data_IF_070214701568
#
_entry.id   IF_070214701568
#
_cell.length_a   1.000
_cell.length_b   1.000
_cell.length_c   1.000
_cell.angle_alpha   90.00
_cell.angle_beta   90.00
_cell.angle_gamma   90.00
#
_symmetry.space_group_name_H-M   'P 1'
#
loop_
_entity.id
_entity.type
_entity.pdbx_description
1 polymer ?
#
# COMPACT_ATOMS: atom_id res chain seq x y z
N UNK A 1 2.69 22.07 26.88
CA UNK A 1 1.91 21.30 25.98
C UNK A 1 2.11 21.93 24.61
N UNK A 2 2.18 20.47 23.87
CA UNK A 2 2.82 21.02 22.40
C UNK A 2 0.95 20.93 21.67
N UNK A 3 1.36 22.26 20.81
CA UNK A 3 -0.13 22.39 19.92
C UNK A 3 0.52 22.14 18.50
N UNK A 4 -0.69 21.05 18.08
CA UNK A 4 -0.72 21.18 16.62
C UNK A 4 -1.66 21.24 15.78
N UNK A 5 -1.37 21.78 14.27
CA UNK A 5 -2.89 22.16 13.18
C UNK A 5 -2.69 20.92 12.37
N UNK A 6 -4.42 20.67 12.07
CA UNK A 6 -5.01 19.47 11.31
C UNK A 6 -5.07 20.22 9.76
N UNK A 7 -4.66 19.92 8.74
CA UNK A 7 -5.14 20.35 7.75
C UNK A 7 -6.12 19.25 6.82
N UNK A 8 -7.28 19.64 6.51
CA UNK A 8 -8.41 18.48 6.31
C UNK A 8 -9.02 18.46 7.35
N UNK A 9 -10.67 18.45 7.60
CA UNK A 9 -11.31 17.93 8.86
C UNK A 9 -12.27 17.07 7.79
N UNK A 10 -11.69 16.47 7.15
CA UNK A 10 -12.45 15.00 6.85
C UNK A 10 -12.56 13.69 7.51
N UNK A 11 -12.80 12.47 6.84
CA UNK A 11 -12.82 11.49 7.39
C UNK A 11 -11.32 11.42 8.31
N UNK A 12 -10.61 11.58 7.78
CA UNK A 12 -8.86 11.20 8.35
C UNK A 12 -9.19 12.24 9.44
N UNK A 13 -9.10 13.59 8.73
CA UNK A 13 -8.68 14.52 10.49
C UNK A 13 -9.18 14.73 11.29
N UNK A 14 -11.05 14.48 11.06
CA UNK A 14 -11.92 14.14 12.28
C UNK A 14 -11.57 12.78 12.94
N UNK A 15 -10.84 12.14 12.43
CA UNK A 15 -10.25 10.62 13.28
C UNK A 15 -9.10 11.30 14.05
N UNK A 16 -8.18 11.88 13.59
CA UNK A 16 -7.32 12.16 14.33
C UNK A 16 -7.32 12.83 15.48
N UNK A 17 -8.39 13.93 15.62
CA UNK A 17 -9.03 14.80 16.37
C UNK A 17 -9.72 13.99 17.39
N UNK A 18 -10.66 12.68 17.19
CA UNK A 18 -11.46 11.71 17.75
C UNK A 18 -10.24 10.82 18.56
N UNK A 19 -9.35 10.88 17.84
CA UNK A 19 -8.13 9.20 18.87
C UNK A 19 -7.43 10.23 19.98
N UNK A 20 -6.85 11.78 19.71
CA UNK A 20 -6.49 12.61 20.28
C UNK A 20 -7.07 12.78 21.80
N UNK A 21 -8.83 12.84 21.55
CA UNK A 21 -9.50 12.94 22.23
C UNK A 21 -9.66 11.69 23.26
N UNK A 22 -10.34 10.48 22.83
CA UNK A 22 -10.70 9.29 23.40
C UNK A 22 -9.04 8.56 23.94
N UNK A 23 -8.25 8.56 23.79
CA UNK A 23 -6.92 8.18 24.23
C UNK A 23 -6.01 9.56 25.24
N UNK A 24 -6.33 10.64 24.98
CA UNK A 24 -5.82 11.91 25.83
C UNK A 24 -4.74 11.54 26.82
N UNK A 25 -5.30 10.52 27.75
CA UNK A 25 -4.36 10.27 29.22
C UNK A 25 -3.30 9.35 28.97
N UNK A 26 -3.42 8.39 27.70
CA UNK A 26 -2.71 7.51 27.47
C UNK A 26 -1.22 8.31 26.86
N UNK A 27 -1.94 9.09 25.81
CA UNK A 27 -0.87 9.39 24.88
C UNK A 27 -0.07 10.46 25.63
N UNK A 28 -1.07 11.48 26.70
CA UNK A 28 0.10 12.22 27.68
C UNK A 28 1.04 11.41 28.41
N UNK A 29 0.70 10.62 28.97
CA UNK A 29 1.42 9.86 29.27
C UNK A 29 2.37 9.18 28.95
N UNK A 30 2.26 8.47 27.72
CA UNK A 30 3.92 8.35 26.71
C UNK A 30 4.67 9.49 26.35
N UNK A 31 3.84 10.20 26.23
CA UNK A 31 4.55 11.74 25.43
C UNK A 31 5.49 12.59 26.70
N UNK A 32 4.86 12.66 27.66
CA UNK A 32 5.11 13.29 28.76
C UNK A 32 4.39 14.50 29.22
N UNK A 33 3.89 14.76 27.99
CA UNK A 33 2.84 16.60 28.04
C UNK A 33 1.51 15.98 26.92
N UNK A 34 1.18 17.36 27.41
CA UNK A 34 -0.82 17.06 26.44
C UNK A 34 -0.21 17.77 25.29
N UNK A 35 -0.75 16.72 24.31
CA UNK A 35 -1.01 17.06 22.89
C UNK A 35 -2.45 18.16 22.74
N UNK A 36 -2.52 19.21 21.55
CA UNK A 36 -3.63 20.15 22.21
C UNK A 36 -3.74 20.63 20.77
N UNK A 37 -4.97 20.44 19.54
CA UNK A 37 -5.22 20.43 18.43
C UNK A 37 -5.80 22.29 18.65
N UNK A 38 -4.76 23.27 18.02
CA UNK A 38 -5.22 24.31 17.92
C UNK A 38 -6.06 24.80 16.68
N UNK A 39 -5.29 24.52 15.84
CA UNK A 39 -6.40 24.78 14.74
C UNK A 39 -6.59 23.71 13.71
N UNK A 40 -7.44 23.67 12.84
CA UNK A 40 -8.23 23.08 11.86
C UNK A 40 -8.01 23.70 10.47
N UNK A 41 -7.23 23.73 9.31
CA UNK A 41 -7.81 24.20 8.35
C UNK A 41 -9.00 23.56 7.71
N UNK A 42 -9.97 24.28 7.34
CA UNK A 42 -10.78 23.44 6.07
C UNK A 42 -11.37 24.76 5.54
N UNK A 43 -11.77 24.21 4.24
CA UNK A 43 -12.91 25.78 3.56
C UNK A 43 -13.86 25.24 3.80
N UNK A 44 -14.92 24.18 4.28
CA UNK A 44 -15.85 24.45 5.10
C UNK A 44 -16.57 24.62 5.94
N UNK A 45 -17.49 25.69 6.38
CA UNK A 45 -18.09 25.15 7.91
C UNK A 45 -18.42 24.47 8.53
N UNK A 46 -18.31 24.54 9.88
CA UNK A 46 -18.68 23.34 10.32
C UNK A 46 -19.70 23.51 11.91
N UNK A 47 -21.27 23.83 11.68
CA UNK A 47 -21.71 24.78 12.79
C UNK A 47 -22.23 23.41 13.52
N UNK A 48 -22.06 23.85 14.94
CA UNK A 48 -22.76 23.12 16.09
C UNK A 48 -21.70 22.20 16.19
N UNK A 49 -20.52 21.62 15.25
CA UNK A 49 -19.00 20.79 15.95
C UNK A 49 -18.29 21.15 17.08
N UNK A 50 -17.79 20.43 17.89
CA UNK A 50 -17.23 21.18 19.21
C UNK A 50 -15.96 21.37 18.91
N UNK A 51 -15.25 21.24 17.93
CA UNK A 51 -14.18 22.17 17.10
C UNK A 51 -14.72 23.32 16.12
N UNK A 52 -15.56 23.33 15.85
CA UNK A 52 -16.03 24.44 15.39
C UNK A 52 -15.14 26.44 15.67
N UNK A 53 -15.03 26.18 16.66
CA UNK A 53 -13.92 27.80 17.50
C UNK A 53 -12.81 27.48 16.65
N UNK A 54 -11.92 26.30 16.33
CA UNK A 54 -10.72 26.11 15.77
C UNK A 54 -10.62 25.96 14.47
N UNK A 55 -11.55 26.11 13.53
CA UNK A 55 -11.80 26.19 12.02
C UNK A 55 -11.03 27.57 11.69
N UNK A 56 -9.95 27.36 10.88
CA UNK A 56 -9.17 28.35 9.92
C UNK A 56 -9.40 27.93 8.56
N UNK A 57 -9.28 29.08 7.63
CA UNK A 57 -9.80 29.13 6.16
C UNK A 57 -8.52 29.52 5.60
N UNK A 58 -7.50 29.37 6.25
CA UNK A 58 -5.98 30.36 5.82
C UNK A 58 -4.92 29.74 6.77
N UNK A 59 -4.37 28.93 6.05
CA UNK A 59 -2.93 28.57 5.83
C UNK A 59 -2.06 29.40 6.64
N UNK A 60 -2.08 30.72 6.20
CA UNK A 60 -1.31 31.60 6.67
C UNK A 60 -1.50 31.94 8.43
N UNK A 61 -2.73 31.32 8.75
CA UNK A 61 -2.71 31.76 10.43
C UNK A 61 -1.44 30.28 11.12
N UNK A 62 -1.77 29.52 10.64
CA UNK A 62 -0.95 28.53 10.88
C UNK A 62 0.24 28.82 10.74
N UNK A 63 0.85 28.93 9.77
CA UNK A 63 2.24 28.88 9.12
C UNK A 63 2.81 29.96 9.89
N UNK A 64 1.81 31.34 10.41
CA UNK A 64 2.62 32.20 11.03
C UNK A 64 2.83 32.17 12.52
N UNK A 65 2.21 31.11 13.18
CA UNK A 65 2.01 30.79 14.40
C UNK A 65 2.95 30.24 15.34
N UNK A 66 4.02 30.99 16.01
CA UNK A 66 5.44 30.11 16.04
C UNK A 66 4.90 28.51 17.64
N UNK A 67 3.88 28.62 18.25
CA UNK A 67 3.52 28.13 19.24
C UNK A 67 3.05 26.70 18.67
N UNK A 68 2.13 26.50 17.14
CA UNK A 68 2.16 25.51 16.24
C UNK A 68 3.21 24.61 16.47
N UNK A 69 3.75 23.46 16.83
CA UNK A 69 4.62 22.48 16.69
C UNK A 69 4.58 21.84 15.23
N UNK A 70 3.20 21.06 15.29
CA UNK A 70 3.35 19.99 14.53
C UNK A 70 2.10 20.26 13.41
N UNK A 71 2.47 20.33 12.17
CA UNK A 71 1.30 20.39 11.03
C UNK A 71 0.69 18.69 10.61
N UNK A 72 -0.66 18.53 10.55
CA UNK A 72 -0.72 16.93 10.05
C UNK A 72 -1.73 17.73 9.19
N UNK A 73 -1.35 17.00 8.12
CA UNK A 73 -2.07 16.88 6.70
C UNK A 73 -3.17 15.20 6.53
N UNK A 74 -4.04 15.64 6.30
CA UNK A 74 -4.91 14.71 5.92
C UNK A 74 -6.09 15.10 5.24
N UNK A 75 -5.79 16.27 4.05
CA UNK A 75 -6.67 16.26 2.98
C UNK A 75 -6.33 15.36 1.83
N UNK A 76 -5.76 15.04 1.24
CA UNK A 76 -5.28 14.26 -0.30
C UNK A 76 -5.21 15.16 -1.50
N UNK A 77 -4.84 14.29 -2.43
CA UNK A 77 -4.33 14.58 -3.57
C UNK A 77 -2.62 15.42 -3.50
N UNK A 78 -1.78 15.76 -4.28
CA UNK A 78 -0.69 16.34 -4.23
C UNK A 78 -0.37 17.75 -3.79
N UNK A 79 -1.25 18.73 -4.52
CA UNK A 79 -1.75 19.87 -4.08
C UNK A 79 -3.09 20.39 -3.93
N UNK A 80 -3.13 20.91 -2.87
CA UNK A 80 -2.31 21.95 -1.76
C UNK A 80 -1.13 21.62 -1.09
N UNK A 81 -1.70 19.93 -0.99
CA UNK A 81 -0.59 19.29 0.23
C UNK A 81 0.90 19.46 0.08
N UNK A 82 1.39 19.31 -0.83
CA UNK A 82 2.61 19.52 -0.94
C UNK A 82 3.45 21.12 -0.38
N UNK A 83 2.67 21.88 -1.26
CA UNK A 83 2.76 23.61 -1.11
C UNK A 83 3.02 23.98 0.72
N UNK A 84 2.00 23.05 1.54
CA UNK A 84 1.71 23.43 2.61
C UNK A 84 2.44 23.04 3.47
N UNK A 85 2.66 21.51 3.33
CA UNK A 85 4.25 20.53 4.01
C UNK A 85 5.60 21.16 3.94
N UNK A 86 5.85 22.03 2.57
CA UNK A 86 7.18 22.82 2.05
C UNK A 86 7.09 23.83 3.38
N UNK A 87 6.21 24.77 3.52
CA UNK A 87 6.18 25.73 3.81
C UNK A 87 6.10 25.37 5.64
N UNK A 88 5.33 24.62 6.15
CA UNK A 88 5.50 24.04 7.47
C UNK A 88 7.23 23.94 7.82
N UNK A 89 8.02 22.98 7.14
CA UNK A 89 8.89 22.52 7.33
C UNK A 89 9.79 23.61 6.73
N UNK A 90 9.77 24.48 6.25
CA UNK A 90 10.99 25.44 6.13
C UNK A 90 10.67 26.17 7.56
N UNK A 91 9.28 26.25 7.46
CA UNK A 91 9.32 27.42 9.37
C UNK A 91 9.62 27.01 10.32
N UNK A 92 10.04 25.44 10.32
CA UNK A 92 10.58 24.86 11.59
C UNK A 92 9.98 23.92 11.99
N UNK A 93 8.45 23.90 11.56
CA UNK A 93 7.26 22.74 12.45
C UNK A 93 7.26 21.60 11.63
N UNK A 94 7.03 20.80 12.57
CA UNK A 94 7.46 18.99 12.17
C UNK A 94 6.04 18.83 11.40
N UNK A 95 5.75 17.84 10.73
CA UNK A 95 4.93 17.43 9.64
C UNK A 95 4.72 16.10 9.67
N UNK A 96 2.91 15.78 9.81
CA UNK A 96 3.11 14.32 9.60
C UNK A 96 1.85 14.20 8.44
N UNK A 97 2.04 13.44 7.71
CA UNK A 97 0.83 12.89 6.70
C UNK A 97 0.22 11.36 6.63
N UNK A 98 -1.28 11.17 5.95
CA UNK A 98 -1.68 10.10 5.46
C UNK A 98 -1.86 10.05 4.29
N UNK A 99 -1.09 10.97 3.54
CA UNK A 99 -1.09 11.48 1.98
C UNK A 99 -0.48 10.44 1.08
N UNK A 100 -0.53 9.72 0.21
CA UNK A 100 0.41 8.23 -0.29
C UNK A 100 0.54 8.76 -1.25
N UNK A 101 0.15 9.90 -2.54
CA UNK A 101 0.20 10.78 -3.57
C UNK A 101 0.87 11.61 -3.53
N UNK A 102 1.06 12.51 -2.24
CA UNK A 102 1.89 13.74 -1.70
C UNK A 102 3.33 12.83 -1.83
N UNK A 103 3.59 11.41 -0.50
CA UNK A 103 4.92 10.71 -0.38
C UNK A 103 5.56 10.25 -1.79
N UNK A 104 4.53 9.35 -2.14
CA UNK A 104 4.81 8.64 -3.80
C UNK A 104 5.94 9.75 -4.94
N UNK A 105 5.44 10.70 -4.65
CA UNK A 105 5.67 11.85 -5.68
C UNK A 105 6.83 12.74 -5.32
N UNK A 106 6.72 13.29 -3.96
CA UNK A 106 7.59 14.72 -2.99
C UNK A 106 8.46 14.03 -2.06
N UNK A 107 8.01 12.28 -1.71
CA UNK A 107 8.30 12.11 -0.01
C UNK A 107 9.95 12.36 -0.24
N UNK A 108 10.87 11.87 -1.00
CA UNK A 108 12.51 11.55 -0.83
C UNK A 108 12.55 13.74 -0.88
N UNK A 109 12.15 14.50 -1.14
CA UNK A 109 12.28 16.20 -1.16
C UNK A 109 11.74 16.61 0.07
N UNK A 110 10.79 16.10 1.09
CA UNK A 110 10.23 16.44 2.12
C UNK A 110 10.84 15.78 3.35
N UNK A 111 11.32 14.44 3.07
CA UNK A 111 12.24 14.17 4.12
C UNK A 111 13.73 14.73 3.89
N UNK A 112 14.65 15.40 2.41
CA UNK A 112 15.50 15.96 2.85
C UNK A 112 15.15 17.30 3.07
N UNK A 113 14.02 18.35 2.89
CA UNK A 113 14.02 19.50 3.87
C UNK A 113 13.91 18.98 4.61
N UNK A 114 13.09 18.20 5.69
CA UNK A 114 12.61 18.44 7.41
C UNK A 114 14.14 17.58 7.75
N UNK A 115 15.21 17.53 7.05
CA UNK A 115 16.34 17.12 7.82
C UNK A 115 17.25 18.32 7.91
N UNK A 116 17.01 19.14 6.64
CA UNK A 116 17.63 20.41 6.73
C UNK A 116 17.19 21.24 7.49
N UNK A 117 15.95 21.52 8.57
CA UNK A 117 15.40 21.81 9.01
C UNK A 117 15.36 21.62 10.40
N UNK A 118 16.00 20.36 10.66
CA UNK A 118 16.21 19.58 11.94
C UNK A 118 14.67 19.34 12.47
N UNK A 119 13.68 19.16 11.64
CA UNK A 119 12.26 18.70 11.73
C UNK A 119 11.87 17.01 11.40
N UNK A 120 10.63 16.72 11.98
CA UNK A 120 10.36 15.27 11.69
C UNK A 120 9.10 15.61 10.25
N UNK A 121 9.60 14.61 9.28
CA UNK A 121 8.81 14.23 8.19
C UNK A 121 8.04 12.73 8.44
N UNK A 122 6.76 12.44 8.97
CA UNK A 122 6.24 10.86 9.41
C UNK A 122 5.30 11.09 8.38
N UNK A 123 5.13 9.77 7.81
CA UNK A 123 4.20 9.38 7.01
C UNK A 123 3.77 8.20 7.28
N UNK A 124 3.28 7.28 8.41
CA UNK A 124 3.33 6.17 8.86
C UNK A 124 1.55 5.40 8.04
N UNK A 125 0.91 6.94 7.60
CA UNK A 125 -0.35 6.67 7.16
C UNK A 125 -0.55 6.20 5.83
N UNK A 126 0.31 6.72 5.51
CA UNK A 126 0.42 6.72 3.68
C UNK A 126 0.41 5.23 3.21
N UNK A 127 0.53 4.18 4.16
CA UNK A 127 0.90 2.71 3.63
C UNK A 127 0.25 1.88 4.63
N UNK A 128 -0.95 0.68 4.37
CA UNK A 128 -1.19 0.12 4.94
C UNK A 128 -2.76 0.71 6.30
N UNK A 129 -2.86 1.46 5.84
CA UNK A 129 -4.10 2.29 6.80
C UNK A 129 -3.57 2.39 8.14
N UNK A 130 -4.21 1.27 8.95
CA UNK A 130 -3.92 1.19 10.33
C UNK A 130 -2.63 0.56 10.93
N UNK A 131 -1.99 0.08 9.77
CA UNK A 131 -0.70 -1.25 9.93
C UNK A 131 0.70 -0.48 10.01
N UNK A 132 1.31 -0.82 11.44
CA UNK A 132 2.45 -0.19 11.24
C UNK A 132 3.91 -0.89 10.06
N UNK A 133 4.13 -0.20 9.15
CA UNK A 133 5.11 -0.54 8.12
C UNK A 133 6.29 0.02 7.89
N UNK A 134 6.08 1.56 7.72
CA UNK A 134 7.11 2.65 7.55
C UNK A 134 8.06 2.88 8.64
N UNK A 135 7.59 2.73 9.92
CA UNK A 135 8.59 2.63 10.64
C UNK A 135 9.23 1.82 11.69
N UNK A 136 8.22 0.59 11.20
CA UNK A 136 9.14 -0.94 11.62
C UNK A 136 10.31 -1.22 10.11
N UNK A 137 9.99 -0.91 9.26
CA UNK A 137 11.20 -0.77 8.03
C UNK A 137 12.34 0.10 8.51
N UNK A 138 11.61 1.17 9.17
CA UNK A 138 12.85 2.31 9.15
C UNK A 138 13.90 2.29 10.91
N UNK A 139 13.12 1.74 11.80
CA UNK A 139 13.45 1.63 13.24
C UNK A 139 13.39 0.37 13.81
N UNK A 140 12.65 -0.62 13.03
CA UNK A 140 12.79 -2.36 14.07
C UNK A 140 13.76 -3.28 13.41
N UNK A 141 13.84 -3.05 11.71
CA UNK A 141 14.32 -3.82 10.99
C UNK A 141 15.67 -3.52 10.40
N UNK A 142 16.48 -2.96 11.27
CA UNK A 142 17.35 -2.09 10.44
C UNK A 142 19.10 -2.42 10.86
N UNK A 143 18.55 -3.83 11.31
CA UNK A 143 20.00 -4.68 11.43
C UNK A 143 19.74 -5.74 10.22
N UNK A 144 18.57 -5.18 9.23
CA UNK A 144 18.55 -7.04 8.17
C UNK A 144 18.59 -6.46 6.99
N UNK A 145 19.44 -6.91 5.88
CA UNK A 145 18.81 -6.81 4.65
C UNK A 145 17.64 -6.98 4.24
N UNK A 146 16.52 -6.40 3.94
CA UNK A 146 15.09 -6.99 3.20
C UNK A 146 15.57 -7.01 1.76
N UNK A 147 15.18 -8.45 1.91
CA UNK A 147 15.53 -9.50 0.31
C UNK A 147 14.10 -8.55 -0.32
N UNK A 148 12.75 -9.21 0.42
CA UNK A 148 11.21 -9.10 -0.09
C UNK A 148 10.43 -8.22 0.87
N UNK A 149 9.80 -7.40 0.17
CA UNK A 149 8.13 -6.90 0.96
C UNK A 149 7.38 -6.97 -0.19
N UNK A 150 6.51 -8.30 0.30
CA UNK A 150 5.08 -8.62 -0.47
C UNK A 150 4.26 -8.22 0.39
N UNK A 151 2.77 -7.70 -0.30
CA UNK A 151 1.33 -7.25 0.53
C UNK A 151 0.10 -7.16 -0.43
N UNK A 152 -0.50 -7.39 0.67
CA UNK A 152 -2.24 -7.42 0.00
C UNK A 152 -2.31 -6.02 0.50
N UNK A 153 -2.60 -4.55 -0.08
CA UNK A 153 -1.91 -3.16 0.38
C UNK A 153 -3.48 -2.56 -0.50
N UNK A 154 -4.41 -3.30 -0.51
CA UNK A 154 -5.56 -2.72 -1.31
C UNK A 154 -6.77 -3.45 -0.73
N UNK A 155 -7.58 -2.84 0.17
CA UNK A 155 -9.02 -3.58 1.03
C UNK A 155 -10.19 -4.11 -0.14
N UNK A 156 -10.42 -3.41 -1.08
CA UNK A 156 -11.40 -3.39 -2.42
C UNK A 156 -10.77 -4.71 -3.00
N UNK A 157 -9.74 -4.54 -3.33
CA UNK A 157 -9.82 -5.72 -4.50
C UNK A 157 -9.21 -7.12 -3.55
N UNK A 158 -8.62 -7.01 -2.29
CA UNK A 158 -9.21 -8.64 -1.22
C UNK A 158 -10.07 -8.50 -1.22
N UNK A 159 -11.21 -7.76 -0.67
CA UNK A 159 -12.47 -8.11 -0.21
C UNK A 159 -13.18 -9.03 -1.71
N UNK A 160 -13.33 -8.35 -2.99
CA UNK A 160 -13.75 -8.52 -4.20
C UNK A 160 -12.99 -10.49 -4.30
N UNK A 161 -11.65 -10.24 -4.40
CA UNK A 161 -11.39 -11.79 -4.49
C UNK A 161 -11.21 -12.44 -3.11
N UNK A 162 -11.46 -12.38 -2.62
CA UNK A 162 -12.18 -13.16 -1.20
C UNK A 162 -13.82 -13.81 -1.33
N UNK A 163 -14.63 -12.22 -1.86
CA UNK A 163 -16.02 -12.72 -2.11
C UNK A 163 -16.24 -13.99 -3.37
N UNK A 164 -15.67 -13.43 -4.46
CA UNK A 164 -15.53 -14.95 -5.51
C UNK A 164 -15.08 -15.85 -5.53
N UNK A 165 -13.67 -15.87 -4.70
CA UNK A 165 -13.71 -17.25 -3.96
C UNK A 165 -14.51 -18.10 -3.03
N UNK A 166 -15.41 -17.36 -1.96
CA UNK A 166 -16.14 -17.98 -1.50
C UNK A 166 -17.26 -17.96 -2.20
N UNK A 167 -17.96 -17.76 -2.99
CA UNK A 167 -19.19 -18.04 -3.31
C UNK A 167 -19.48 -18.02 -4.96
N UNK A 168 -18.23 -18.27 -5.51
CA UNK A 168 -18.15 -18.54 -7.10
C UNK A 168 -18.81 -16.96 -7.73
N UNK A 169 -19.41 -16.35 -7.50
CA UNK A 169 -19.48 -14.94 -7.92
C UNK A 169 -18.75 -13.76 -9.30
N UNK A 170 -18.95 -13.32 -9.92
CA UNK A 170 -18.90 -13.40 -11.41
C UNK A 170 -18.00 -11.81 -10.77
N UNK A 171 -17.74 -11.34 -11.39
CA UNK A 171 -16.33 -9.98 -10.88
C UNK A 171 -17.16 -8.66 -10.61
N UNK A 172 -18.31 -8.62 -11.46
CA UNK A 172 -19.68 -7.27 -11.89
C UNK A 172 -20.33 -7.36 -10.71
N UNK A 173 -20.88 -8.72 -10.38
CA UNK A 173 -21.90 -8.65 -8.94
C UNK A 173 -20.90 -8.41 -7.90
N UNK A 174 -19.92 -8.69 -7.96
CA UNK A 174 -19.05 -8.58 -6.40
C UNK A 174 -18.82 -7.27 -6.40
N UNK A 175 -18.33 -6.22 -7.57
CA UNK A 175 -17.69 -5.20 -7.79
C UNK A 175 -18.96 -4.25 -6.98
N UNK A 176 -20.21 -4.47 -7.79
CA UNK A 176 -21.42 -4.16 -7.26
C UNK A 176 -21.61 -3.50 -5.94
N UNK A 177 -21.30 -5.21 -5.12
CA UNK A 177 -21.54 -5.56 -3.63
C UNK A 177 -20.66 -4.67 -3.13
N UNK A 178 -19.27 -4.39 -3.30
CA UNK A 178 -18.33 -3.82 -2.46
C UNK A 178 -18.77 -2.41 -2.68
N UNK A 179 -19.19 -1.87 -3.92
CA UNK A 179 -19.77 -0.08 -3.92
C UNK A 179 -20.70 -0.26 -3.31
N UNK A 180 -21.64 -0.77 -2.93
CA UNK A 180 -22.63 -0.87 -1.93
C UNK A 180 -22.71 -0.47 -0.11
N UNK A 181 -21.89 -1.25 0.11
CA UNK A 181 -20.86 -1.70 1.24
C UNK A 181 -20.01 -0.70 1.37
N UNK A 182 -19.93 0.58 0.39
CA UNK A 182 -18.97 1.82 0.98
C UNK A 182 -17.63 1.10 0.88
N UNK A 183 -17.38 -0.18 -0.06
CA UNK A 183 -15.70 -0.25 0.07
C UNK A 183 -14.81 0.14 -1.28
N UNK A 184 -15.74 -0.19 -2.21
CA UNK A 184 -15.72 0.63 -3.29
C UNK A 184 -16.54 2.10 -3.94
N UNK A 185 -15.11 3.20 -4.64
CA UNK A 185 -15.83 4.48 -5.19
C UNK A 185 -16.71 4.20 -6.16
N UNK A 186 -17.77 4.97 -6.81
CA UNK A 186 -18.23 4.69 -7.87
C UNK A 186 -17.06 4.74 -9.28
N UNK A 187 -16.19 5.36 -8.85
CA UNK A 187 -14.58 4.81 -10.07
C UNK A 187 -13.79 4.34 -9.22
N UNK A 188 -14.04 2.84 -9.58
CA UNK A 188 -13.22 1.92 -8.41
C UNK A 188 -11.89 1.67 -9.11
N UNK A 189 -11.42 1.94 -10.53
CA UNK A 189 -10.19 1.82 -11.11
C UNK A 189 -9.12 2.15 -10.55
N UNK A 190 -8.78 2.76 -9.78
CA UNK A 190 -7.52 2.97 -8.97
C UNK A 190 -7.25 1.72 -8.27
N UNK A 191 -8.18 1.09 -7.75
CA UNK A 191 -8.53 0.04 -6.57
C UNK A 191 -8.22 -1.74 -7.61
N UNK A 192 -8.88 -1.72 -8.71
CA UNK A 192 -9.33 -3.10 -9.42
C UNK A 192 -8.23 -3.16 -10.62
N UNK A 193 -7.53 -2.03 -11.09
CA UNK A 193 -6.27 -1.97 -11.85
C UNK A 193 -4.89 -1.62 -10.82
N UNK A 194 -4.90 -1.67 -9.55
CA UNK A 194 -3.73 -1.93 -8.81
C UNK A 194 -2.97 -0.44 -8.69
N UNK A 195 -3.57 0.30 -9.25
CA UNK A 195 -2.91 1.87 -9.13
C UNK A 195 -2.35 1.97 -7.39
N UNK A 196 -3.29 2.31 -6.50
CA UNK A 196 -3.68 2.29 -5.84
C UNK A 196 -2.35 1.53 -4.96
N UNK A 197 -2.17 0.29 -5.26
CA UNK A 197 -1.45 -0.83 -4.74
C UNK A 197 0.53 -0.66 -5.07
N UNK A 198 -0.08 0.18 -6.99
CA UNK A 198 1.35 0.08 -7.09
C UNK A 198 1.99 1.18 -6.16
N UNK A 199 1.23 2.34 -5.73
CA UNK A 199 1.57 3.90 -5.27
C UNK A 199 1.97 3.52 -3.93
N UNK A 200 1.59 2.32 -3.22
CA UNK A 200 2.14 1.92 -1.90
C UNK A 200 3.66 0.85 -1.99
N UNK A 201 3.41 0.18 -2.85
CA UNK A 201 4.86 -0.23 -2.83
C UNK A 201 5.94 0.05 -3.47
N UNK A 202 5.87 1.71 -4.40
CA UNK A 202 7.04 2.13 -4.78
C UNK A 202 7.28 2.91 -3.35
N UNK A 203 6.44 3.58 -2.69
CA UNK A 203 7.00 3.97 -1.31
C UNK A 203 7.78 2.66 -0.03
N UNK A 204 7.13 1.09 -0.40
CA UNK A 204 7.69 0.68 0.55
C UNK A 204 9.15 -0.05 0.24
N UNK A 205 9.02 0.31 -1.59
CA UNK A 205 10.82 -0.24 -2.11
C UNK A 205 11.73 0.59 -2.18
N UNK A 206 11.14 2.24 -2.18
CA UNK A 206 11.77 3.96 -1.83
C UNK A 206 12.50 3.44 -0.80
N UNK A 207 11.61 2.94 0.29
CA UNK A 207 12.45 3.37 2.26
C UNK A 207 13.10 2.08 2.05
N UNK A 208 12.88 0.45 1.42
CA UNK A 208 14.14 -0.28 1.96
C UNK A 208 15.32 -0.70 0.99
N UNK A 209 15.52 0.45 -0.22
CA UNK A 209 16.57 0.78 -1.19
C UNK A 209 17.38 1.66 -0.92
N UNK A 210 16.35 2.85 0.01
CA UNK A 210 16.95 4.23 0.50
C UNK A 210 16.88 5.31 -0.84
N UNK A 211 16.69 4.85 -2.05
CA UNK A 211 16.27 5.87 -3.14
C UNK A 211 15.23 5.92 -3.54
N UNK A 212 14.62 7.25 -4.81
CA UNK A 212 13.37 7.35 -4.99
C UNK A 212 12.85 6.11 -5.84
N UNK A 213 12.20 5.51 -6.05
CA UNK A 213 10.75 4.69 -6.77
C UNK A 213 9.73 5.07 -7.37
N UNK A 214 9.87 5.42 -8.74
CA UNK A 214 9.15 6.04 -9.31
C UNK A 214 7.56 5.07 -9.88
N UNK A 215 6.25 4.97 -9.39
CA UNK A 215 5.76 4.31 -9.33
C UNK A 215 4.92 3.57 -11.15
N UNK A 216 5.35 4.70 -11.60
CA UNK A 216 5.30 4.69 -13.34
C UNK A 216 6.29 3.56 -13.72
N UNK A 217 6.84 3.36 -13.53
CA UNK A 217 8.16 1.89 -13.43
C UNK A 217 7.63 0.88 -13.09
N UNK A 218 6.61 0.71 -12.29
CA UNK A 218 6.55 -0.75 -11.55
C UNK A 218 5.68 -1.12 -12.52
N UNK A 219 5.50 -2.65 -12.91
CA UNK A 219 4.66 -3.07 -13.42
C UNK A 219 3.51 -3.87 -12.57
N UNK A 220 2.42 -3.77 -13.31
CA UNK A 220 1.12 -3.46 -12.47
C UNK A 220 0.10 -3.74 -13.70
N UNK A 221 -0.40 -5.28 -13.05
CA UNK A 221 -1.99 -6.16 -13.53
C UNK A 221 -2.68 -5.54 -12.45
N UNK A 222 -4.38 -5.71 -13.06
CA UNK A 222 -5.20 -5.47 -12.10
C UNK A 222 -5.89 -6.58 -11.72
N UNK A 223 -7.08 -6.61 -11.45
CA UNK A 223 -8.05 -8.01 -10.82
C UNK A 223 -9.26 -7.96 -12.21
N UNK A 224 -9.12 -6.54 -12.66
CA UNK A 224 -10.18 -7.06 -13.90
C UNK A 224 -10.35 -7.84 -14.95
N UNK A 225 -9.40 -9.24 -15.17
CA UNK A 225 -9.35 -10.03 -16.27
C UNK A 225 -9.65 -11.40 -15.19
N UNK A 226 -9.58 -11.06 -13.92
CA UNK A 226 -10.21 -12.81 -13.22
C UNK A 226 -11.49 -13.28 -13.48
N UNK A 227 -11.90 -14.01 -13.43
CA UNK A 227 -12.92 -14.68 -13.74
C UNK A 227 -13.35 -15.80 -12.65
N UNK A 228 -14.17 -16.06 -12.64
CA UNK A 228 -15.39 -16.97 -11.81
C UNK A 228 -14.45 -18.40 -12.10
N UNK A 229 -14.44 -18.87 -13.94
CA UNK A 229 -13.61 -19.57 -14.56
C UNK A 229 -12.13 -20.04 -13.45
N UNK A 230 -11.15 -18.85 -13.16
CA UNK A 230 -9.94 -18.69 -12.68
C UNK A 230 -9.93 -19.43 -11.26
N UNK A 231 -11.16 -18.80 -10.61
CA UNK A 231 -11.55 -18.84 -9.22
C UNK A 231 -11.82 -20.58 -8.91
N UNK A 232 -12.48 -21.64 -9.93
CA UNK A 232 -12.73 -22.78 -9.90
C UNK A 232 -11.47 -23.39 -10.35
N UNK A 233 -10.32 -23.03 -10.98
CA UNK A 233 -9.07 -23.75 -11.34
C UNK A 233 -7.90 -23.41 -10.14
N UNK A 234 -8.26 -22.05 -9.48
CA UNK A 234 -7.70 -21.83 -7.70
C UNK A 234 -8.07 -22.93 -6.94
N UNK A 235 -9.20 -22.87 -7.27
CA UNK A 235 -9.93 -24.02 -5.87
C UNK A 235 -9.64 -25.55 -6.01
N UNK A 236 -9.28 -25.95 -7.33
CA UNK A 236 -8.81 -27.34 -7.29
C UNK A 236 -7.53 -27.28 -7.25
N UNK A 237 -6.67 -26.95 -7.56
CA UNK A 237 -5.04 -26.45 -7.18
C UNK A 237 -5.01 -26.12 -5.72
N UNK A 238 -6.01 -25.77 -5.01
CA UNK A 238 -5.95 -25.58 -3.19
C UNK A 238 -5.76 -24.66 -3.34
N UNK A 239 -5.49 -23.49 -4.15
CA UNK A 239 -4.95 -22.42 -3.83
C UNK A 239 -6.11 -21.06 -4.12
N UNK A 240 -5.55 -20.00 -3.40
CA UNK A 240 -6.42 -18.79 -3.82
C UNK A 240 -5.94 -17.50 -4.24
N UNK A 241 -6.78 -16.73 -5.23
CA UNK A 241 -6.20 -15.69 -5.74
C UNK A 241 -5.93 -14.72 -4.93
N UNK A 242 -5.10 -13.69 -5.06
CA UNK A 242 -4.14 -12.38 -4.13
C UNK A 242 -3.73 -11.16 -5.19
N UNK A 243 -4.37 -10.38 -4.99
CA UNK A 243 -3.25 -8.88 -6.23
C UNK A 243 -2.68 -8.56 -4.43
N UNK A 244 -1.23 -9.12 -4.95
CA UNK A 244 0.42 -8.94 -4.53
C UNK A 244 0.81 -7.61 -5.04
N UNK A 245 1.62 -6.56 -4.24
CA UNK A 245 2.39 -5.90 -4.59
C UNK A 245 3.48 -6.06 -3.78
N UNK A 246 4.44 -6.35 -4.46
CA UNK A 246 5.81 -6.96 -4.40
C UNK A 246 6.85 -6.78 -5.05
N UNK A 247 7.82 -5.94 -4.47
CA UNK A 247 9.23 -5.84 -4.20
C UNK A 247 9.97 -6.53 -3.73
N UNK A 248 11.49 -7.22 -4.74
CA UNK A 248 12.52 -8.18 -4.12
C UNK A 248 13.81 -7.74 -4.81
N UNK A 249 14.55 -7.55 -3.37
CA UNK A 249 15.82 -7.08 -4.05
C UNK A 249 16.51 -8.37 -5.10
N UNK A 250 17.63 -7.59 -6.28
CA UNK A 250 18.11 -8.56 -7.19
C UNK A 250 19.03 -7.87 -7.82
N UNK A 251 20.38 -8.53 -6.53
CA UNK A 251 21.44 -8.09 -7.17
C UNK A 251 21.89 -7.03 -6.60
N UNK A 252 22.60 -5.73 -7.27
CA UNK A 252 22.39 -4.71 -6.31
C UNK A 252 21.06 -3.40 -6.46
N UNK A 253 20.23 -3.86 -7.16
CA UNK A 253 18.61 -3.48 -7.83
C UNK A 253 17.74 -3.76 -6.77
N UNK A 254 16.80 -3.30 -7.33
CA UNK A 254 14.89 -4.31 -7.03
C UNK A 254 14.71 -4.45 -8.23
N UNK A 255 13.58 -4.97 -7.82
CA UNK A 255 11.94 -5.03 -9.22
C UNK A 255 11.13 -5.06 -8.19
N UNK A 256 10.32 -4.50 -9.20
CA UNK A 256 8.85 -4.55 -7.99
C UNK A 256 7.70 -4.75 -9.38
N UNK A 257 6.60 -5.38 -8.85
CA UNK A 257 5.27 -5.36 -9.38
C UNK A 257 4.03 -5.50 -8.56
N UNK A 258 2.98 -5.04 -9.18
CA UNK A 258 1.55 -5.52 -8.99
C UNK A 258 0.66 -6.86 -9.78
N UNK A 259 0.64 -7.96 -9.36
CA UNK A 259 0.07 -8.60 -9.88
C UNK A 259 -0.68 -9.65 -9.54
N UNK A 260 -2.08 -10.38 -9.46
CA UNK A 260 -2.66 -11.23 -9.24
C UNK A 260 -2.03 -12.65 -9.16
N UNK A 261 -1.88 -13.45 -7.93
CA UNK A 261 -1.10 -14.56 -7.32
C UNK A 261 -1.72 -15.38 -6.97
N UNK A 262 -1.94 -16.81 -7.51
CA UNK A 262 -2.30 -18.21 -6.85
C UNK A 262 -1.39 -18.37 -6.10
N UNK A 263 -2.02 -18.08 -4.57
CA UNK A 263 -1.35 -18.56 -3.17
C UNK A 263 -1.50 -20.24 -2.82
N UNK A 264 -0.44 -20.72 -2.80
CA UNK A 264 -0.88 -22.05 -2.11
C UNK A 264 -1.14 -21.41 -0.25
N UNK A 265 -1.69 -23.04 0.30
CA UNK A 265 -1.97 -22.73 1.70
C UNK A 265 -0.76 -22.28 2.85
N UNK A 266 0.50 -22.88 2.75
CA UNK A 266 1.51 -22.53 3.54
C UNK A 266 1.74 -21.24 3.29
N UNK A 267 1.63 -20.31 1.84
CA UNK A 267 2.09 -18.72 2.52
C UNK A 267 1.52 -17.60 3.19
N UNK A 268 2.24 -17.01 3.64
CA UNK A 268 1.49 -15.78 4.75
C UNK A 268 0.29 -15.17 4.72
N UNK A 269 0.42 -14.77 3.51
CA UNK A 269 -0.71 -13.69 2.86
C UNK A 269 -1.88 -14.77 2.10
N UNK A 270 -2.13 -16.17 2.52
CA UNK A 270 -2.83 -16.88 1.54
C UNK A 270 -4.02 -16.31 2.76
N UNK A 271 -3.94 -16.87 3.85
CA UNK A 271 -5.18 -15.89 4.39
C UNK A 271 -6.26 -15.01 5.03
N UNK A 272 -5.78 -13.84 4.41
CA UNK A 272 -5.88 -12.61 4.42
C UNK A 272 -6.83 -12.30 3.76
N UNK A 273 -7.97 -12.37 4.05
CA UNK A 273 -9.38 -12.01 3.66
C UNK A 273 -10.22 -10.93 3.85
N UNK A 274 -10.82 -10.87 3.14
CA UNK A 274 -11.76 -9.82 3.06
C UNK A 274 -11.18 -8.30 3.22
N UNK A 275 -11.97 -7.38 3.76
CA UNK A 275 -11.38 -5.77 4.01
C UNK A 275 -9.91 -5.77 4.48
N UNK A 276 -9.09 -6.93 5.00
CA UNK A 276 -8.03 -6.97 5.82
C UNK A 276 -6.97 -6.82 4.71
N UNK A 277 -5.82 -6.30 5.24
CA UNK A 277 -4.82 -5.78 4.71
C UNK A 277 -3.15 -6.77 5.55
N UNK A 278 -2.40 -6.81 4.26
CA UNK A 278 -1.31 -7.56 5.35
C UNK A 278 0.43 -6.69 4.66
N UNK A 279 1.20 -6.64 5.55
CA UNK A 279 2.69 -6.79 4.56
C UNK A 279 3.41 -7.76 5.34
N UNK A 280 3.68 -8.60 3.91
CA UNK A 280 5.01 -9.41 4.74
C UNK A 280 5.93 -9.02 4.34
N UNK A 281 7.41 -9.01 5.10
CA UNK A 281 8.77 -8.80 4.87
C UNK A 281 9.59 -9.75 5.09
N UNK A 282 10.60 -10.20 4.03
CA UNK A 282 11.47 -11.16 4.47
C UNK A 282 12.65 -10.21 4.54
N UNK A 283 13.62 -10.19 5.87
CA UNK A 283 15.09 -10.09 5.72
C UNK A 283 15.64 -11.34 5.98
N UNK A 284 17.32 -10.87 5.55
CA UNK A 284 17.97 -11.87 5.45
C UNK A 284 18.80 -12.67 6.71
N UNK A 285 18.49 -12.27 7.70
CA UNK A 285 19.15 -12.72 9.07
C UNK A 285 17.53 -12.53 9.89
N UNK A 286 16.87 -11.85 9.99
CA UNK A 286 15.39 -12.35 10.67
C UNK A 286 14.52 -13.47 10.15
N UNK A 287 14.46 -13.25 8.57
CA UNK A 287 13.97 -14.29 7.87
C UNK A 287 12.46 -13.47 7.69
N UNK A 288 11.19 -14.24 7.98
CA UNK A 288 9.74 -13.68 7.74
C UNK A 288 9.27 -13.20 8.03
N UNK A 289 8.65 -11.99 8.63
CA UNK A 289 8.10 -11.01 9.60
C UNK A 289 6.59 -10.23 8.63
N UNK A 290 5.61 -10.50 8.87
CA UNK A 290 4.01 -9.92 9.14
C UNK A 290 3.38 -8.99 9.65
N UNK A 291 3.10 -7.85 9.00
CA UNK A 291 2.30 -6.85 9.44
C UNK A 291 0.91 -6.77 9.46
N UNK A 292 -0.37 -7.17 10.07
CA UNK A 292 -1.53 -7.53 9.56
C UNK A 292 -2.56 -6.58 10.14
N UNK A 293 -3.57 -6.32 9.52
CA UNK A 293 -4.98 -5.00 10.36
C UNK A 293 -5.42 -4.86 9.24
N UNK A 294 -6.27 -3.49 9.58
CA UNK A 294 -7.40 -2.55 8.63
C UNK A 294 -6.22 -1.73 7.97
N UNK A 295 -6.59 -2.42 6.70
CA UNK A 295 -5.90 -1.37 5.72
C UNK A 295 -5.92 0.35 5.42
N UNK A 296 -7.26 0.59 5.78
CA UNK A 296 -8.05 1.55 5.72
C UNK A 296 -9.31 1.96 6.49
N UNK A 297 -9.55 2.74 6.82
CA UNK A 297 -10.91 3.55 7.73
C UNK A 297 -10.58 4.28 8.75
N UNK A 298 -11.23 5.09 8.99
CA UNK A 298 -11.49 6.23 9.86
C UNK A 298 -10.39 6.60 10.91
N UNK A 299 -10.81 5.53 12.36
CA UNK A 299 -9.86 5.38 13.17
C UNK A 299 -8.70 4.28 13.35
N UNK A 300 -8.48 3.75 12.30
CA UNK A 300 -7.29 2.61 12.17
C UNK A 300 -6.16 3.78 11.53
N UNK A 301 -6.76 4.69 10.26
CA UNK A 301 -5.53 5.29 9.43
C UNK A 301 -5.27 6.47 10.44
N UNK A 302 -6.30 7.43 11.18
CA UNK A 302 -6.51 8.40 12.22
C UNK A 302 -5.37 7.96 13.34
N UNK A 303 -5.34 6.57 13.82
CA UNK A 303 -4.40 6.35 14.61
C UNK A 303 -2.92 5.91 14.79
N UNK A 304 -2.52 5.69 13.14
CA UNK A 304 -1.41 5.59 12.61
C UNK A 304 -0.64 7.00 12.67
N UNK A 305 -1.56 7.95 12.48
CA UNK A 305 -1.28 9.54 12.17
C UNK A 305 -0.77 9.58 13.30
N UNK A 306 -1.80 9.51 14.41
CA UNK A 306 -1.46 10.14 15.52
C UNK A 306 -0.49 9.13 16.48
N UNK A 307 -0.33 8.08 16.03
CA UNK A 307 1.27 7.67 16.44
C UNK A 307 2.49 8.14 15.61
N UNK A 308 2.82 8.65 14.77
CA UNK A 308 3.53 9.89 14.36
C UNK A 308 3.49 10.90 14.88
N UNK A 309 2.12 11.68 15.16
CA UNK A 309 2.31 12.77 16.30
C UNK A 309 2.80 12.61 17.52
N UNK A 310 2.50 11.16 18.01
CA UNK A 310 3.27 10.71 19.56
C UNK A 310 4.58 11.13 18.95
N UNK A 311 5.63 10.48 18.18
CA UNK A 311 6.87 10.05 17.68
C UNK A 311 7.53 11.10 17.48
N UNK A 312 7.05 12.41 16.91
CA UNK A 312 7.41 13.69 16.66
C UNK A 312 7.46 14.25 18.23
N UNK A 313 6.22 14.25 18.99
CA UNK A 313 6.59 14.68 19.85
C UNK A 313 7.13 14.68 20.99
N UNK A 314 7.79 13.24 20.81
CA UNK A 314 8.97 13.11 21.64
C UNK A 314 9.87 13.53 21.06
N UNK A 315 9.91 13.47 20.11
CA UNK A 315 11.93 13.85 19.43
C UNK A 315 11.33 15.38 18.67
N UNK A 316 10.75 16.84 19.32
CA UNK A 316 10.99 18.04 18.97
C UNK A 316 12.14 18.91 18.90
N UNK A 317 13.12 18.61 19.32
CA UNK A 317 14.39 18.76 19.09
C UNK A 317 15.42 18.35 18.15
N UNK A 318 15.13 17.25 17.57
CA UNK A 318 15.56 16.76 16.51
C UNK A 318 14.81 16.27 15.50
N UNK A 319 16.01 16.05 14.51
CA UNK A 319 15.21 14.92 13.34
C UNK A 319 15.49 13.55 13.85
N UNK A 320 14.22 12.54 12.97
CA UNK A 320 15.06 11.28 12.54
C UNK A 320 14.95 10.74 11.71
N UNK A 321 16.70 10.46 11.75
CA UNK A 321 16.56 9.84 10.05
C UNK A 321 15.63 9.11 9.23
N UNK A 322 15.23 9.35 8.00
CA UNK A 322 15.04 8.22 6.94
C UNK A 322 15.72 8.17 6.07
N UNK A 323 16.13 7.51 5.61
CA UNK A 323 16.71 6.88 4.36
C UNK A 323 16.14 7.02 3.45
N UNK A 324 15.99 8.20 1.97
CA UNK A 324 15.15 8.31 1.23
C UNK A 324 15.87 9.37 0.16
N UNK A 325 16.91 8.97 -0.85
CA UNK A 325 17.62 9.88 -1.69
C UNK A 325 16.95 9.84 -2.61
N UNK A 326 16.46 11.32 -3.11
CA UNK A 326 16.02 11.56 -4.50
C UNK A 326 16.84 11.13 -6.25
N UNK A 327 17.84 10.48 -5.60
CA UNK A 327 18.48 9.78 -7.42
C UNK A 327 16.94 8.56 -7.28
N UNK A 328 16.86 8.82 -8.81
CA UNK A 328 15.87 7.81 -8.98
C UNK A 328 16.90 6.03 -8.79
N UNK A 329 15.90 5.44 -8.11
CA UNK A 329 16.48 3.68 -8.64
C UNK A 329 16.07 3.54 -10.31
N UNK A 330 16.84 2.78 -10.94
CA UNK A 330 16.69 2.07 -12.14
C UNK A 330 15.93 0.43 -11.49
N UNK A 331 15.01 0.23 -11.65
CA UNK A 331 14.36 -0.98 -11.65
C UNK A 331 15.00 -1.72 -12.40
N UNK A 332 14.95 -2.98 -11.55
CA UNK A 332 15.03 -4.31 -12.81
C UNK A 332 13.85 -4.99 -13.22
N UNK A 333 14.22 -5.43 -14.36
CA UNK A 333 12.85 -6.13 -15.24
C UNK A 333 12.15 -7.42 -14.53
N UNK A 334 11.17 -6.71 -13.82
CA UNK A 334 10.41 -7.93 -13.34
C UNK A 334 10.31 -9.72 -13.81
N UNK A 335 10.24 -9.55 -14.84
CA UNK A 335 10.62 -10.52 -16.21
C UNK A 335 11.86 -11.59 -15.50
N UNK A 336 12.62 -10.95 -14.81
CA UNK A 336 13.84 -11.82 -14.20
C UNK A 336 13.40 -12.89 -13.23
N UNK A 337 12.54 -12.37 -12.46
CA UNK A 337 11.41 -13.37 -11.97
C UNK A 337 11.22 -14.35 -12.25
N UNK A 338 11.79 -15.48 -11.37
CA UNK A 338 11.37 -16.99 -11.54
C UNK A 338 9.93 -17.36 -10.84
N UNK A 339 9.00 -18.08 -11.42
CA UNK A 339 7.48 -18.00 -11.37
C UNK A 339 6.82 -19.49 -11.91
N UNK A 340 6.81 -20.01 -10.98
CA UNK A 340 5.38 -20.68 -11.97
C UNK A 340 4.51 -20.11 -12.59
N UNK A 341 3.42 -20.62 -13.74
CA UNK A 341 2.45 -19.74 -14.47
C UNK A 341 1.23 -21.04 -14.31
N UNK A 342 -0.08 -20.59 -13.90
CA UNK A 342 -1.12 -20.84 -14.58
C UNK A 342 -2.04 -20.13 -15.54
N UNK A 343 -1.78 -21.28 -16.51
CA UNK A 343 -2.34 -20.96 -18.27
C UNK A 343 -3.52 -21.35 -18.48
N UNK A 344 -4.54 -20.57 -18.96
CA UNK A 344 -5.59 -21.36 -19.77
C UNK A 344 -5.44 -20.97 -21.30
N UNK A 345 -6.11 -22.08 -21.82
CA UNK A 345 -6.31 -22.00 -23.55
C UNK A 345 -6.49 -22.85 -24.38
N UNK A 346 -6.97 -22.68 -25.16
CA UNK A 346 -7.55 -23.23 -26.43
C UNK A 346 -7.18 -24.41 -27.07
N UNK A 347 -5.68 -24.17 -26.91
CA UNK A 347 -4.77 -24.68 -27.91
C UNK A 347 -4.95 -26.62 -27.36
N UNK A 348 -4.08 -27.72 -28.02
CA UNK A 348 -3.93 -28.82 -28.29
C UNK A 348 -2.81 -29.36 -27.02
N UNK A 349 -2.68 -30.40 -26.83
CA UNK A 349 -1.86 -30.74 -25.86
C UNK A 349 -0.84 -30.94 -26.12
N UNK A 350 -0.67 -31.35 -27.18
CA UNK A 350 0.80 -31.17 -28.07
C UNK A 350 1.81 -29.86 -28.67
N UNK A 351 0.57 -28.41 -28.95
CA UNK A 351 0.73 -27.34 -28.71
C UNK A 351 1.51 -27.05 -27.62
N UNK A 352 0.89 -27.54 -26.15
CA UNK A 352 1.61 -27.16 -25.16
C UNK A 352 2.54 -27.22 -24.74
N UNK A 353 2.73 -28.66 -24.89
CA UNK A 353 3.81 -29.71 -24.67
C UNK A 353 5.29 -29.14 -25.31
N UNK A 354 5.22 -28.32 -26.47
CA UNK A 354 5.70 -28.11 -27.68
C UNK A 354 6.38 -26.43 -27.25
N UNK A 355 5.79 -25.66 -26.77
CA UNK A 355 5.61 -24.43 -26.01
C UNK A 355 6.64 -24.38 -24.84
N UNK A 356 5.77 -24.68 -23.70
CA UNK A 356 5.97 -24.86 -22.41
C UNK A 356 6.80 -26.27 -21.79
N UNK A 357 6.88 -27.14 -22.88
CA UNK A 357 7.98 -28.42 -22.39
C UNK A 357 6.43 -29.35 -21.84
N UNK A 358 7.23 -29.52 -20.14
CA UNK A 358 6.76 -30.77 -19.43
C UNK A 358 5.92 -29.44 -18.56
N UNK A 359 4.63 -30.01 -18.63
CA UNK A 359 3.70 -28.78 -17.68
C UNK A 359 3.11 -29.95 -16.89
N UNK A 360 2.28 -29.36 -15.48
CA UNK A 360 1.13 -29.97 -14.76
C UNK A 360 -0.53 -29.59 -14.78
N UNK A 361 -1.35 -30.28 -15.64
CA UNK A 361 -2.81 -30.27 -16.40
C UNK A 361 -3.37 -30.24 -15.06
N UNK A 362 -4.38 -29.04 -15.19
CA UNK A 362 -5.27 -29.20 -13.96
C UNK A 362 -6.90 -29.52 -14.69
N UNK A 363 -7.40 -29.56 -14.30
CA UNK A 363 -9.30 -29.90 -14.25
C UNK A 363 -9.98 -29.29 -13.54
N UNK A 364 -10.93 -28.62 -13.72
CA UNK A 364 -11.85 -27.81 -13.21
C UNK A 364 -13.43 -28.19 -13.01
N UNK A 365 -14.23 -28.76 -12.17
CA UNK A 365 -15.47 -29.20 -12.41
C UNK A 365 -16.48 -28.24 -13.00
N UNK A 366 -17.28 -28.52 -14.07
CA UNK A 366 -17.65 -27.56 -14.91
C UNK A 366 -17.51 -27.09 -16.02
N UNK A 367 -16.33 -27.13 -16.22
CA UNK A 367 -15.19 -26.04 -17.21
C UNK A 367 -14.71 -27.05 -18.13
N UNK A 368 -15.24 -27.02 -19.43
CA UNK A 368 -15.12 -27.62 -20.52
C UNK A 368 -14.93 -26.81 -21.52
N UNK A 369 -14.03 -27.38 -22.71
CA UNK A 369 -13.45 -26.63 -24.32
C UNK A 369 -12.08 -25.92 -24.20
N UNK A 370 -11.52 -25.92 -23.16
CA UNK A 370 -10.48 -25.55 -22.94
C UNK A 370 -9.05 -26.25 -22.10
N UNK A 371 -8.51 -26.43 -22.61
CA UNK A 371 -6.87 -26.35 -21.30
C UNK A 371 -6.28 -25.94 -20.23
N UNK A 372 -6.15 -26.26 -19.45
CA UNK A 372 -5.33 -25.31 -18.30
C UNK A 372 -4.07 -26.42 -17.66
N UNK A 373 -3.10 -25.49 -17.19
CA UNK A 373 -1.93 -25.88 -16.45
C UNK A 373 -1.53 -24.84 -15.81
N UNK A 374 -0.31 -25.69 -15.03
CA UNK A 374 1.00 -25.19 -14.55
C UNK A 374 2.27 -25.11 -14.49
N UNK A 375 2.79 -24.51 -15.77
CA UNK A 375 4.35 -24.54 -16.15
C UNK A 375 5.38 -25.20 -14.73
N UNK A 376 6.38 -25.42 -15.19
CA UNK A 376 7.66 -25.28 -15.29
C UNK A 376 7.75 -23.79 -14.34
N UNK A 377 8.61 -23.91 -12.78
CA UNK A 377 9.32 -22.54 -13.01
C UNK A 377 10.26 -22.22 -14.05
N UNK A 378 9.95 -20.80 -14.47
CA UNK A 378 10.65 -20.56 -15.46
C UNK A 378 10.89 -18.70 -14.90
N UNK A 379 11.56 -17.91 -15.70
CA UNK A 379 11.31 -16.34 -15.83
C UNK A 379 10.58 -16.19 -16.76
N UNK A 380 9.99 -14.65 -16.66
CA UNK A 380 8.88 -14.27 -17.25
C UNK A 380 9.25 -14.01 -18.67
N UNK A 381 10.45 -13.87 -19.41
CA UNK A 381 11.48 -13.77 -20.96
C UNK A 381 10.56 -15.03 -21.36
N UNK A 382 10.95 -16.42 -20.18
CA UNK A 382 10.82 -17.19 -20.92
C UNK A 382 9.13 -17.90 -21.03
N UNK A 383 8.50 -17.65 -20.24
CA UNK A 383 7.49 -17.37 -20.47
C UNK A 383 6.62 -16.46 -21.62
N UNK A 384 7.29 -15.35 -21.84
CA UNK A 384 6.93 -14.62 -23.01
C UNK A 384 7.11 -15.19 -24.39
N UNK A 385 8.19 -15.60 -24.52
CA UNK A 385 8.27 -16.91 -25.83
C UNK A 385 7.48 -17.96 -25.72
N UNK A 386 7.37 -18.57 -24.85
CA UNK A 386 6.43 -19.79 -24.84
C UNK A 386 5.02 -19.40 -25.05
N UNK A 387 4.44 -18.25 -24.92
CA UNK A 387 3.04 -17.81 -24.99
C UNK A 387 3.17 -17.74 -26.02
N UNK A 388 4.21 -16.59 -26.89
CA UNK A 388 3.87 -16.32 -28.23
C UNK A 388 4.45 -17.57 -29.05
N UNK A 389 4.45 -18.66 -28.79
CA UNK A 389 5.11 -19.88 -29.78
C UNK A 389 3.22 -20.71 -29.36
N UNK A 390 2.63 -20.31 -28.11
CA UNK A 390 1.40 -21.17 -28.03
C UNK A 390 0.21 -20.68 -28.93
N UNK A 391 0.06 -18.92 -29.36
CA UNK A 391 -0.59 -18.04 -29.66
C UNK A 391 -1.52 -17.59 -28.32
N UNK A 392 -3.02 -18.44 -28.51
CA UNK A 392 -4.31 -17.82 -27.85
C UNK A 392 -3.96 -18.23 -26.18
N UNK A 393 -3.75 -17.54 -25.40
CA UNK A 393 -3.61 -17.70 -23.98
C UNK A 393 -5.24 -16.97 -23.32
N UNK A 394 -5.99 -17.90 -22.95
CA UNK A 394 -6.93 -17.19 -22.53
C UNK A 394 -6.68 -16.11 -20.85
N UNK A 395 -5.82 -17.35 -20.29
CA UNK A 395 -5.63 -16.59 -18.69
C UNK A 395 -4.07 -16.63 -18.63
N UNK A 396 -3.73 -16.24 -17.57
CA UNK A 396 -2.42 -16.40 -16.80
C UNK A 396 -2.26 -15.53 -15.67
N UNK A 397 -2.04 -16.73 -14.69
CA UNK A 397 -1.49 -15.85 -13.06
C UNK A 397 -0.47 -16.63 -12.73
N UNK A 398 0.56 -15.66 -12.26
CA UNK A 398 1.52 -16.58 -11.36
C UNK A 398 1.19 -17.60 -10.16
N UNK A 399 2.26 -18.13 -9.89
CA UNK A 399 1.80 -18.95 -8.99
C UNK A 399 2.80 -19.11 -7.80
N UNK A 400 2.32 -19.20 -6.76
CA UNK A 400 3.75 -18.91 -5.41
C UNK A 400 3.04 -19.78 -4.45
#
# INVERSE_FOLDING_TARGET
>A
MIQIAVLGYGTIGSGVVEVLKVNKDSITKRVGDEIFVKYILDLREFPGDPMEDKIVHDYAVIQNDPEVAIVVEAMGGVEPAYTFAKQAIESGKHFATSNKALIAEKGAELIRLAKEHNVNCMFEASVGGGIPIIRPLNSCLTADVIEEVSGILNGTTNYMMTKMSEKGSEFEDVLKDAQQKGYAEADPTADIEGHDACRKIAILTSLVCGQQVDFQDIHTEGITKITATDIKYAKALGRSIKLLASSYQTGDSYCALVAPFMLEPTHPLYNVNDVFNAVFVHGNVLGDAMFYGSGAGKLPTASAVVADIVEIAKHLDKNIPVEWRKEKLELADYRQLKNKYFVRTTADKAAIEKAFGSVSYVQAEGVTGENAFVTAEMDGFAYDKAEAELGEVLQCIRVK
#
